data_IF_257831766418
#
_entry.id   IF_257831766418
#
_cell.length_a   1.000
_cell.length_b   1.000
_cell.length_c   1.000
_cell.angle_alpha   90.00
_cell.angle_beta   90.00
_cell.angle_gamma   90.00
#
_symmetry.space_group_name_H-M   'P 1'
#
loop_
_entity.id
_entity.type
_entity.pdbx_description
1 polymer ?
#
# COMPACT_ATOMS: atom_id res chain seq x y z
N UNK A 1 16.57 -18.42 -11.01
CA UNK A 1 16.63 -17.48 -9.79
C UNK A 1 16.54 -15.80 -10.44
N UNK A 2 15.46 -15.24 -10.09
CA UNK A 2 15.74 -13.91 -9.79
C UNK A 2 16.91 -13.04 -10.55
N UNK A 3 16.54 -11.82 -10.63
CA UNK A 3 18.11 -11.09 -10.94
C UNK A 3 18.89 -10.99 -9.16
N UNK A 4 20.01 -10.09 -9.40
CA UNK A 4 20.51 -10.22 -7.96
C UNK A 4 20.17 -8.88 -7.22
N UNK A 5 19.85 -8.66 -5.96
CA UNK A 5 19.44 -7.49 -4.60
C UNK A 5 20.00 -6.41 -5.48
N UNK A 6 21.31 -6.26 -5.99
CA UNK A 6 21.88 -5.39 -6.41
C UNK A 6 21.52 -4.46 -7.87
N UNK A 7 21.00 -5.69 -9.02
CA UNK A 7 20.08 -5.07 -9.75
C UNK A 7 19.00 -4.48 -9.66
N UNK A 8 17.95 -5.73 -8.79
CA UNK A 8 16.97 -5.35 -8.56
C UNK A 8 16.48 -3.63 -7.51
N UNK A 9 17.82 -3.49 -6.82
CA UNK A 9 17.43 -2.08 -6.53
C UNK A 9 18.04 -1.12 -7.34
N UNK A 10 19.18 -1.90 -8.26
CA UNK A 10 19.20 -0.22 -9.63
C UNK A 10 17.99 0.24 -10.27
N UNK A 11 17.05 -0.71 -10.45
CA UNK A 11 16.26 -0.63 -11.35
C UNK A 11 14.45 -0.27 -10.28
N UNK A 12 14.46 -0.38 -9.32
CA UNK A 12 13.37 0.52 -8.31
C UNK A 12 14.08 1.79 -8.09
N UNK A 13 15.36 1.96 -8.25
CA UNK A 13 15.82 3.58 -7.82
C UNK A 13 15.26 4.69 -9.18
N UNK A 14 15.52 4.21 -10.68
CA UNK A 14 15.00 4.05 -11.96
C UNK A 14 13.43 4.20 -11.01
N UNK A 15 12.73 3.23 -11.14
CA UNK A 15 11.35 3.98 -11.13
C UNK A 15 11.02 4.62 -9.88
N UNK A 16 11.65 4.77 -8.85
CA UNK A 16 11.56 5.48 -7.69
C UNK A 16 11.43 7.20 -8.54
N UNK A 17 12.47 7.61 -9.11
CA UNK A 17 13.24 8.43 -9.68
C UNK A 17 11.90 9.38 -10.59
N UNK A 18 11.62 8.16 -11.80
CA UNK A 18 10.90 8.42 -12.58
C UNK A 18 9.28 9.02 -12.05
N UNK A 19 8.79 8.49 -11.23
CA UNK A 19 7.91 8.60 -10.72
C UNK A 19 7.90 9.93 -9.63
N UNK A 20 8.68 10.24 -9.43
CA UNK A 20 9.06 11.94 -8.54
C UNK A 20 9.25 12.39 -9.76
N UNK A 21 9.81 12.45 -11.13
CA UNK A 21 9.72 13.06 -11.78
C UNK A 21 8.29 13.31 -12.63
N UNK A 22 7.48 12.42 -12.94
CA UNK A 22 6.28 12.42 -13.70
C UNK A 22 5.65 13.33 -12.44
N UNK A 23 5.36 13.50 -10.91
CA UNK A 23 4.39 13.47 -9.70
C UNK A 23 3.43 12.80 -9.55
N UNK A 24 3.86 11.37 -9.98
CA UNK A 24 3.23 10.03 -9.80
C UNK A 24 3.41 9.57 -8.68
N UNK A 25 2.14 8.81 -8.08
CA UNK A 25 2.80 7.93 -6.73
C UNK A 25 3.22 6.48 -7.34
N UNK A 26 3.80 6.16 -6.79
CA UNK A 26 4.90 4.60 -6.56
C UNK A 26 3.68 3.26 -6.04
N UNK A 27 3.76 2.37 -6.52
CA UNK A 27 3.02 0.94 -6.84
C UNK A 27 4.35 0.30 -6.61
N UNK A 28 3.96 -0.80 -5.27
CA UNK A 28 5.30 -1.12 -5.37
C UNK A 28 5.01 -3.14 -5.03
N UNK A 29 5.23 -3.52 -5.47
CA UNK A 29 4.84 -5.44 -5.19
C UNK A 29 5.87 -5.78 -4.27
N UNK A 30 5.86 -6.07 -2.74
CA UNK A 30 6.93 -6.46 -2.22
C UNK A 30 5.80 -7.36 -1.50
N UNK A 31 6.97 -8.81 -1.74
CA UNK A 31 6.60 -9.97 -0.46
C UNK A 31 7.30 -9.98 0.35
N UNK A 32 8.78 -9.68 -0.08
CA UNK A 32 9.63 -10.06 1.13
C UNK A 32 10.67 -8.87 1.18
N UNK A 33 11.29 -8.85 1.66
CA UNK A 33 12.51 -7.72 1.57
C UNK A 33 11.89 -6.04 2.58
N UNK A 34 10.98 -6.16 3.10
CA UNK A 34 10.61 -5.02 3.45
C UNK A 34 11.88 -3.74 4.30
N UNK A 35 12.45 -4.46 4.60
CA UNK A 35 13.34 -3.65 5.70
C UNK A 35 14.19 -3.01 4.55
N UNK A 36 14.64 -4.08 3.63
CA UNK A 36 15.29 -2.69 2.50
C UNK A 36 14.31 -1.91 1.72
N UNK A 37 13.03 -2.22 1.18
CA UNK A 37 12.15 -1.22 1.21
C UNK A 37 12.28 0.25 1.88
N UNK A 38 11.89 -0.04 3.29
CA UNK A 38 12.09 0.83 4.09
C UNK A 38 13.28 1.58 3.93
N UNK A 39 14.29 0.91 4.09
CA UNK A 39 15.91 1.26 4.01
C UNK A 39 15.40 2.55 2.67
N UNK A 40 15.26 2.16 1.81
CA UNK A 40 15.44 2.54 0.39
C UNK A 40 14.37 3.83 0.18
N UNK A 41 13.12 3.54 0.76
CA UNK A 41 12.64 5.02 1.21
C UNK A 41 12.93 6.32 2.03
N UNK A 42 13.78 5.90 3.19
CA UNK A 42 14.61 6.62 4.02
C UNK A 42 15.86 7.06 3.37
N UNK A 43 16.54 6.46 2.36
CA UNK A 43 17.83 7.00 1.33
C UNK A 43 17.07 7.82 0.06
N UNK A 44 15.84 7.33 -0.14
CA UNK A 44 15.16 8.59 -1.40
C UNK A 44 14.69 9.80 -0.89
N UNK A 45 13.73 9.70 0.25
CA UNK A 45 12.96 10.54 0.52
C UNK A 45 12.21 11.11 -0.16
N UNK A 46 11.08 10.61 -0.71
CA UNK A 46 10.42 10.70 -2.04
C UNK A 46 9.57 11.65 -1.33
N UNK A 47 9.23 12.15 -2.81
CA UNK A 47 7.67 13.67 -2.22
C UNK A 47 6.67 13.15 -2.44
N UNK A 48 6.52 12.12 -3.41
CA UNK A 48 5.74 11.58 -4.12
C UNK A 48 5.19 10.36 -3.35
N UNK A 49 4.02 9.32 -3.23
CA UNK A 49 3.33 8.50 -2.22
C UNK A 49 4.00 7.13 -2.69
N UNK A 50 3.98 6.51 -1.56
CA UNK A 50 4.57 4.68 -2.17
C UNK A 50 3.23 3.92 -1.64
N UNK A 51 2.81 3.24 -2.84
CA UNK A 51 1.81 2.40 -2.31
C UNK A 51 2.31 0.86 -2.29
N UNK A 52 2.12 -0.05 -1.28
CA UNK A 52 2.36 -1.42 -1.02
C UNK A 52 1.44 -1.63 -1.90
N UNK A 53 1.32 -2.55 -2.83
CA UNK A 53 0.44 -3.44 -2.95
C UNK A 53 -0.01 -4.72 -2.91
N UNK A 54 -0.98 -5.30 -2.37
CA UNK A 54 -1.25 -6.58 -1.95
C UNK A 54 -0.72 -7.28 -0.62
N UNK A 55 -0.55 -6.22 0.34
CA UNK A 55 -0.21 -6.28 1.57
C UNK A 55 -0.47 -7.49 2.07
N UNK A 56 -0.34 -8.44 2.56
CA UNK A 56 -0.82 -9.25 3.79
C UNK A 56 0.60 -9.63 4.96
N UNK A 57 1.21 -8.61 5.25
CA UNK A 57 1.97 -8.57 6.04
C UNK A 57 1.45 -8.54 8.00
N UNK A 58 2.08 -8.76 9.04
CA UNK A 58 1.73 -9.13 10.13
C UNK A 58 1.44 -7.53 10.81
N UNK A 59 0.80 -7.31 12.08
CA UNK A 59 1.08 -5.99 12.57
C UNK A 59 2.08 -5.36 12.66
N UNK A 60 3.45 -5.91 13.42
CA UNK A 60 4.60 -5.09 13.24
C UNK A 60 5.12 -4.64 12.02
N UNK A 61 4.79 -5.69 10.75
CA UNK A 61 5.42 -4.74 9.85
C UNK A 61 4.64 -3.94 9.45
N UNK A 62 3.25 -4.15 9.34
CA UNK A 62 2.36 -3.30 8.85
C UNK A 62 2.65 -1.56 9.73
N UNK A 63 2.63 -1.67 11.38
CA UNK A 63 3.09 -0.41 11.60
C UNK A 63 4.26 -0.17 11.60
N UNK A 64 5.45 -0.68 11.32
CA UNK A 64 6.52 0.58 10.48
C UNK A 64 6.21 1.12 9.01
N UNK A 65 5.49 0.18 8.26
CA UNK A 65 5.21 0.78 7.04
C UNK A 65 4.85 1.83 7.13
N UNK A 66 3.64 1.68 8.62
CA UNK A 66 2.97 3.15 8.65
C UNK A 66 3.87 4.29 8.69
N UNK A 67 4.71 3.79 9.95
CA UNK A 67 5.79 4.85 10.89
C UNK A 67 6.19 5.41 9.64
N UNK A 68 6.84 4.71 8.29
CA UNK A 68 8.00 5.20 7.54
C UNK A 68 6.73 6.30 5.85
N UNK A 69 5.73 6.41 6.16
CA UNK A 69 4.91 7.12 5.36
C UNK A 69 4.40 6.08 4.08
N UNK A 70 4.17 4.83 3.90
CA UNK A 70 3.71 3.88 3.02
C UNK A 70 1.96 4.20 3.26
N UNK A 71 1.43 3.84 2.26
CA UNK A 71 0.04 4.04 2.21
C UNK A 71 -0.21 1.83 1.88
N UNK A 72 -0.60 1.40 2.15
CA UNK A 72 -1.10 -0.37 1.99
C UNK A 72 -2.20 -0.17 1.48
N UNK A 73 -2.17 -1.34 0.10
CA UNK A 73 -3.60 -1.50 -0.13
C UNK A 73 -3.42 -3.05 -0.06
N UNK A 74 -4.65 -3.11 0.15
CA UNK A 74 -5.26 -4.81 1.24
C UNK A 74 -6.03 -5.42 -0.10
N UNK A 75 -6.47 -6.52 -0.51
CA UNK A 75 -7.24 -7.47 -1.08
C UNK A 75 -7.97 -8.33 -0.13
N UNK A 76 -8.72 -9.80 -0.83
CA UNK A 76 -9.22 -10.80 0.16
C UNK A 76 -8.55 -11.76 0.95
N UNK A 77 -7.15 -11.35 0.83
CA UNK A 77 -6.07 -12.02 1.82
C UNK A 77 -5.85 -11.72 3.02
N UNK A 78 -6.52 -10.35 3.53
CA UNK A 78 -5.94 -9.47 4.48
C UNK A 78 -5.77 -10.05 5.86
N UNK A 79 -4.70 -9.77 6.91
CA UNK A 79 -4.77 -10.11 8.37
C UNK A 79 -5.89 -9.61 9.32
N UNK A 80 -6.48 -9.96 10.30
CA UNK A 80 -8.27 -8.75 10.27
C UNK A 80 -7.19 -8.18 11.60
N UNK A 81 -6.46 -8.57 12.55
CA UNK A 81 -5.76 -7.54 13.07
C UNK A 81 -4.80 -6.72 12.72
N UNK A 82 -3.92 -6.66 11.96
CA UNK A 82 -3.17 -6.25 10.85
C UNK A 82 -4.58 -5.23 10.46
N UNK A 83 -5.78 -5.85 9.58
CA UNK A 83 -6.62 -4.48 9.14
C UNK A 83 -7.02 -3.48 10.00
N UNK A 84 -7.00 -3.92 11.60
CA UNK A 84 -7.88 -3.09 12.50
C UNK A 84 -7.04 -1.67 12.85
N UNK A 85 -5.64 -1.96 12.31
CA UNK A 85 -4.83 -1.09 13.07
C UNK A 85 -4.56 -0.35 11.56
N UNK A 86 -4.40 -0.25 10.26
CA UNK A 86 -4.12 0.57 9.55
C UNK A 86 -5.12 1.78 9.67
N UNK A 87 -4.45 3.08 9.65
CA UNK A 87 -5.39 4.11 9.27
C UNK A 87 -6.34 4.21 8.04
N UNK A 88 -7.24 4.80 8.11
CA UNK A 88 -8.10 4.86 7.70
C UNK A 88 -7.56 5.55 5.92
N UNK A 89 -7.36 6.62 6.46
CA UNK A 89 -6.05 7.65 5.91
C UNK A 89 -4.78 6.80 5.07
N UNK A 90 -4.51 5.93 5.41
CA UNK A 90 -3.28 4.84 4.61
C UNK A 90 -3.72 3.68 3.88
N UNK A 91 -5.00 3.53 3.45
CA UNK A 91 -5.72 2.14 3.30
C UNK A 91 -6.37 2.27 1.75
N UNK A 92 -5.67 1.37 0.40
CA UNK A 92 -6.74 1.17 -0.15
C UNK A 92 -7.06 -0.18 -0.17
N UNK A 93 -7.74 -0.33 -0.99
CA UNK A 93 -8.46 -1.51 -0.83
C UNK A 93 -8.46 -2.43 -2.37
N UNK A 94 -8.40 -3.09 -3.30
CA UNK A 94 -8.13 -3.73 -4.06
C UNK A 94 -8.61 -5.32 -4.69
N UNK A 95 -8.78 -5.65 -5.85
CA UNK A 95 -9.30 -7.08 -6.01
C UNK A 95 -8.75 -8.10 -5.81
N UNK A 96 -7.19 -7.90 -6.20
CA UNK A 96 -5.89 -8.90 -6.47
C UNK A 96 -6.22 -9.95 -7.32
N UNK A 97 -5.80 -11.56 -7.46
CA UNK A 97 -5.91 -11.99 -8.29
C UNK A 97 -7.33 -13.51 -7.83
N UNK A 98 -7.59 -13.14 -6.25
CA UNK A 98 -9.01 -13.83 -6.19
C UNK A 98 -10.05 -13.78 -7.02
N UNK A 99 -11.02 -14.83 -6.93
CA UNK A 99 -12.31 -14.33 -7.11
C UNK A 99 -13.42 -13.65 -6.81
N UNK A 100 -12.75 -13.25 -5.30
CA UNK A 100 -13.87 -11.79 -4.53
C UNK A 100 -14.11 -10.92 -5.41
N UNK A 101 -15.67 -10.42 -5.14
CA UNK A 101 -15.31 -9.17 -6.06
C UNK A 101 -15.42 -8.08 -5.01
N UNK A 102 -14.89 -7.24 -5.58
CA UNK A 102 -14.62 -6.06 -4.75
C UNK A 102 -15.72 -5.13 -3.58
N UNK A 103 -17.13 -5.31 -4.16
CA UNK A 103 -18.12 -5.16 -2.92
C UNK A 103 -17.81 -6.16 -1.40
N UNK A 104 -17.83 -7.68 -2.14
CA UNK A 104 -17.74 -8.55 -0.95
C UNK A 104 -16.13 -8.51 -0.25
N UNK A 105 -14.89 -7.36 -0.76
CA UNK A 105 -13.86 -7.15 0.23
C UNK A 105 -14.54 -5.78 0.94
N UNK A 106 -15.02 -5.23 0.39
CA UNK A 106 -15.70 -3.64 1.08
C UNK A 106 -16.39 -3.87 2.35
N UNK A 107 -17.19 -4.93 2.35
CA UNK A 107 -18.20 -5.76 3.16
C UNK A 107 -17.21 -5.81 3.95
N UNK A 108 -16.36 -7.12 4.13
CA UNK A 108 -15.37 -7.71 4.80
C UNK A 108 -13.84 -6.70 5.93
N UNK A 109 -14.05 -5.65 5.32
CA UNK A 109 -12.89 -4.83 5.79
C UNK A 109 -13.75 -3.69 6.22
N UNK A 110 -14.82 -3.92 6.30
CA UNK A 110 -15.80 -2.49 6.80
C UNK A 110 -16.26 -3.11 8.02
N UNK A 111 -16.54 -4.54 8.08
CA UNK A 111 -16.93 -5.49 9.35
C UNK A 111 -15.68 -5.51 10.25
N UNK A 112 -14.92 -5.68 9.58
CA UNK A 112 -13.55 -6.27 10.66
C UNK A 112 -13.14 -4.86 11.18
N UNK A 113 -13.50 -3.57 10.55
CA UNK A 113 -13.02 -1.96 11.25
C UNK A 113 -14.13 -1.95 11.58
N UNK A 114 -15.20 -2.07 11.73
CA UNK A 114 -16.32 -1.85 12.67
C UNK A 114 -16.99 -0.60 12.42
N UNK A 115 -16.97 0.11 10.96
CA UNK A 115 -17.79 0.96 10.63
C UNK A 115 -18.50 0.75 9.02
N UNK A 116 -19.38 1.68 8.48
CA UNK A 116 -20.55 1.30 7.70
C UNK A 116 -19.63 1.57 6.68
N UNK A 117 -20.02 0.49 5.43
CA UNK A 117 -19.37 0.62 4.06
C UNK A 117 -19.43 1.54 3.85
N UNK A 118 -20.17 2.91 3.91
CA UNK A 118 -20.21 4.12 3.23
C UNK A 118 -18.79 4.69 3.58
N UNK A 119 -18.66 5.01 4.99
CA UNK A 119 -17.86 5.60 5.54
C UNK A 119 -16.38 4.59 5.43
N UNK A 120 -16.23 3.46 4.72
CA UNK A 120 -15.27 2.88 3.98
C UNK A 120 -14.47 3.54 2.84
N UNK A 121 -16.37 3.95 2.05
CA UNK A 121 -16.19 3.91 0.46
C UNK A 121 -15.57 5.31 0.72
N UNK A 122 -16.10 6.38 1.07
CA UNK A 122 -15.89 7.80 0.94
C UNK A 122 -13.94 8.17 1.76
N UNK A 123 -13.49 7.31 2.83
CA UNK A 123 -12.10 7.41 3.18
C UNK A 123 -11.56 6.59 2.31
N UNK A 124 -11.49 5.59 0.65
CA UNK A 124 -11.15 5.27 0.24
C UNK A 124 -10.61 6.34 -1.01
N UNK A 125 -11.98 6.69 -1.21
CA UNK A 125 -12.10 7.21 -2.92
C UNK A 125 -11.57 9.11 -1.98
N UNK A 126 -11.26 9.26 -1.04
CA UNK A 126 -10.24 10.58 -0.18
C UNK A 126 -8.96 10.49 -0.70
N UNK A 127 -8.66 8.73 -0.10
CA UNK A 127 -7.51 8.60 -0.65
C UNK A 127 -7.07 8.51 -1.79
N UNK A 128 -8.01 8.12 -2.41
CA UNK A 128 -7.60 7.99 -4.31
C UNK A 128 -7.38 9.71 -4.60
N UNK A 129 -8.33 10.59 -4.53
CA UNK A 129 -8.30 11.70 -4.89
C UNK A 129 -6.75 12.57 -4.31
N UNK A 130 -6.17 12.44 -2.66
CA UNK A 130 -5.14 12.86 -2.38
C UNK A 130 -4.00 12.06 -3.15
N UNK A 131 -3.97 10.89 -3.55
CA UNK A 131 -2.64 9.97 -3.98
C UNK A 131 -2.23 10.48 -5.19
N UNK A 132 -3.63 10.02 -6.18
CA UNK A 132 -3.84 10.33 -7.69
C UNK A 132 -4.31 11.54 -8.36
N UNK A 133 -5.13 11.78 -8.02
CA UNK A 133 -5.80 13.11 -8.28
C UNK A 133 -5.06 14.12 -7.78
N UNK A 134 -4.49 15.17 -7.29
CA UNK A 134 -3.44 15.86 -6.81
C UNK A 134 -4.25 17.16 -7.37
N UNK A 135 -4.46 17.80 -6.97
CA UNK A 135 -4.48 19.92 -7.91
C UNK A 135 -3.40 19.88 -8.10
#
# INVERSE_FOLDING_TARGET
>A
KGPSMELQTAVFKQEAALAEDSSLPLIIHCVKAFNELIQLKKEISPCQPWIIHGFRGKLPLALDCIRHGFYLSIGSHFQENTLKTIPLDRLFIETDESEESIGSIYQRVAETKGISQQELLEAINKNVREVFFKA
#
